data_IF_996041505944
#
_entry.id   IF_996041505944
#
_cell.length_a   1.000
_cell.length_b   1.000
_cell.length_c   1.000
_cell.angle_alpha   90.00
_cell.angle_beta   90.00
_cell.angle_gamma   90.00
#
_symmetry.space_group_name_H-M   'P 1'
#
loop_
_entity.id
_entity.type
_entity.pdbx_description
1 polymer ?
#
# COMPACT_ATOMS: atom_id res chain seq x y z
N UNK A 1 11.30 9.29 25.81
CA UNK A 1 11.04 8.89 24.56
C UNK A 1 9.22 8.41 23.79
N UNK A 2 8.30 9.42 23.06
CA UNK A 2 7.19 9.74 22.72
C UNK A 2 7.12 8.04 22.09
N UNK A 3 6.42 7.17 23.11
CA UNK A 3 5.63 5.98 22.07
C UNK A 3 5.14 6.35 21.00
N UNK A 4 5.73 5.55 19.78
CA UNK A 4 5.19 5.27 18.75
C UNK A 4 3.57 4.61 18.28
N UNK A 5 2.56 5.41 18.08
CA UNK A 5 1.43 4.98 17.98
C UNK A 5 0.75 4.61 16.54
N UNK A 6 1.33 5.52 15.46
CA UNK A 6 0.35 5.31 14.53
C UNK A 6 0.57 4.08 13.86
N UNK A 7 -0.05 3.04 14.44
CA UNK A 7 0.21 1.76 13.19
C UNK A 7 -1.47 0.68 14.27
N UNK A 8 -1.98 0.07 13.36
CA UNK A 8 -2.92 -1.26 14.05
C UNK A 8 -2.28 -2.24 13.30
N UNK A 9 -1.87 -3.09 14.03
CA UNK A 9 -1.63 -4.42 13.80
C UNK A 9 -2.09 -5.36 15.00
N UNK A 10 -2.46 -6.97 14.68
CA UNK A 10 -2.54 -7.95 15.22
C UNK A 10 -2.07 -7.88 16.92
N UNK A 11 -0.60 -7.80 16.54
CA UNK A 11 0.25 -8.11 18.18
C UNK A 11 1.29 -7.70 18.18
N UNK A 12 1.81 -6.47 18.85
CA UNK A 12 2.96 -5.79 18.71
C UNK A 12 4.11 -6.75 19.52
N UNK A 13 3.23 -7.61 20.80
CA UNK A 13 4.47 -8.82 21.31
C UNK A 13 5.62 -9.74 20.24
N UNK A 14 4.93 -9.84 18.85
CA UNK A 14 5.35 -10.20 17.68
C UNK A 14 6.54 -9.80 17.43
N UNK A 15 6.68 -9.06 17.39
CA UNK A 15 7.73 -7.88 16.86
C UNK A 15 9.33 -8.39 16.82
N UNK A 16 9.55 -9.53 17.73
CA UNK A 16 11.10 -9.54 18.17
C UNK A 16 10.80 -10.89 17.06
N UNK A 17 9.44 -11.69 16.99
CA UNK A 17 9.56 -13.23 16.03
C UNK A 17 9.83 -12.23 14.70
N UNK A 18 9.23 -11.67 14.27
CA UNK A 18 9.01 -11.08 12.70
C UNK A 18 10.70 -10.57 12.59
N UNK A 19 11.72 -9.86 13.73
CA UNK A 19 12.54 -9.53 13.26
C UNK A 19 13.32 -10.57 13.33
N UNK A 20 13.25 -11.55 13.62
CA UNK A 20 14.26 -13.02 13.24
C UNK A 20 13.68 -13.15 12.27
N UNK A 21 12.59 -13.40 11.51
CA UNK A 21 12.72 -13.72 10.55
C UNK A 21 12.87 -13.21 9.33
N UNK A 22 12.82 -11.65 9.56
CA UNK A 22 13.39 -10.73 8.73
C UNK A 22 14.86 -10.55 7.87
N UNK A 23 15.20 -11.15 9.07
CA UNK A 23 17.14 -11.14 9.42
C UNK A 23 17.28 -12.42 8.24
N UNK A 24 16.49 -13.63 8.05
CA UNK A 24 16.73 -14.84 7.54
C UNK A 24 16.14 -13.96 6.33
N UNK A 25 15.06 -13.71 5.63
CA UNK A 25 14.77 -13.00 4.59
C UNK A 25 15.77 -12.38 3.64
N UNK A 26 16.43 -11.79 4.83
CA UNK A 26 17.57 -10.80 4.10
C UNK A 26 18.61 -11.24 3.09
N UNK A 27 18.58 -13.07 3.91
CA UNK A 27 19.99 -13.51 3.19
C UNK A 27 19.24 -14.04 1.75
N UNK A 28 17.84 -14.28 1.90
CA UNK A 28 17.68 -14.84 0.46
C UNK A 28 17.08 -13.51 -0.20
N UNK A 29 17.09 -12.24 -0.29
CA UNK A 29 16.80 -11.32 -0.67
C UNK A 29 17.35 -10.56 -1.12
N UNK A 30 18.45 -11.30 -2.09
CA UNK A 30 19.93 -10.46 -2.22
C UNK A 30 20.18 -9.58 -3.14
N UNK A 31 18.55 -9.10 -4.09
CA UNK A 31 18.51 -8.00 -5.36
C UNK A 31 18.02 -6.74 -4.60
N UNK A 32 17.66 -7.15 -3.62
CA UNK A 32 17.25 -5.50 -1.79
C UNK A 32 18.39 -5.71 -1.65
N UNK A 33 19.28 -5.97 -1.00
CA UNK A 33 20.24 -6.05 -0.47
C UNK A 33 21.65 -5.21 -1.11
N UNK A 34 21.56 -5.66 -2.38
CA UNK A 34 22.45 -4.80 -3.04
C UNK A 34 22.22 -3.59 -3.57
N UNK A 35 20.69 -3.11 -3.38
CA UNK A 35 19.95 -1.71 -3.58
C UNK A 35 20.20 -0.82 -2.63
N UNK A 36 20.36 -1.59 -1.10
CA UNK A 36 20.63 -0.97 0.02
C UNK A 36 21.73 -0.78 0.29
N UNK A 37 22.70 -1.51 -0.36
CA UNK A 37 24.50 -1.01 -0.57
C UNK A 37 24.90 -0.54 -1.10
N UNK A 38 23.91 0.01 -2.37
CA UNK A 38 24.32 0.52 -3.72
C UNK A 38 23.85 1.94 -3.29
N UNK A 39 22.62 1.89 -3.33
CA UNK A 39 22.11 2.92 -3.14
C UNK A 39 21.51 3.88 -1.72
N UNK A 40 22.20 2.96 -0.41
CA UNK A 40 21.97 3.61 0.58
C UNK A 40 22.62 4.72 0.82
N UNK A 41 23.94 5.24 0.62
CA UNK A 41 24.61 6.16 1.02
C UNK A 41 23.74 7.47 -0.01
N UNK A 42 23.57 7.32 -0.78
CA UNK A 42 22.75 8.32 -1.67
C UNK A 42 21.69 8.69 -1.75
N UNK A 43 20.91 7.86 -0.83
CA UNK A 43 19.12 7.82 -0.25
C UNK A 43 18.68 8.65 -1.10
N UNK A 44 18.14 7.97 -2.63
CA UNK A 44 17.46 8.84 -3.75
C UNK A 44 16.13 8.65 -3.53
N UNK A 45 15.57 8.49 -2.37
CA UNK A 45 14.08 8.42 -2.22
C UNK A 45 13.99 9.34 -1.03
N UNK A 46 15.05 10.51 -0.69
CA UNK A 46 14.50 11.59 0.23
C UNK A 46 13.54 12.45 -0.19
N UNK A 47 12.60 12.73 0.54
CA UNK A 47 11.74 12.96 0.25
C UNK A 47 10.14 12.46 -0.23
N UNK A 48 10.56 11.19 -0.38
CA UNK A 48 9.22 10.67 -1.26
C UNK A 48 8.63 9.47 0.39
N UNK A 49 7.75 10.14 0.10
CA UNK A 49 5.94 9.56 1.00
C UNK A 49 5.54 8.66 0.03
N UNK A 50 5.99 7.56 0.47
CA UNK A 50 5.48 6.11 -0.01
C UNK A 50 4.26 5.48 0.54
N UNK A 51 2.73 5.59 -0.32
CA UNK A 51 1.93 4.21 0.35
C UNK A 51 1.55 3.23 -0.18
N UNK A 52 2.47 2.01 0.91
CA UNK A 52 2.39 0.52 0.25
C UNK A 52 0.76 0.42 0.25
N UNK A 53 0.80 -0.48 -0.72
CA UNK A 53 -0.81 -1.78 -0.77
C UNK A 53 -0.47 -2.84 -1.15
N UNK A 54 0.48 -3.74 -0.51
CA UNK A 54 0.92 -4.66 -0.83
C UNK A 54 0.58 -6.26 0.20
N UNK A 55 0.67 -7.24 0.26
CA UNK A 55 0.51 -8.17 1.30
C UNK A 55 1.17 -7.80 2.50
N UNK A 56 1.01 -7.79 3.22
CA UNK A 56 2.28 -7.41 4.76
C UNK A 56 2.81 -8.81 5.07
N UNK A 57 3.97 -9.09 4.69
CA UNK A 57 4.89 -10.33 4.74
C UNK A 57 5.95 -10.32 5.13
N UNK A 58 6.63 -10.73 5.78
CA UNK A 58 8.28 -10.92 5.89
C UNK A 58 8.78 -10.36 4.44
N UNK A 59 8.28 -11.03 3.31
CA UNK A 59 9.19 -10.76 2.14
C UNK A 59 9.20 -9.03 1.89
N UNK A 60 7.71 -8.14 2.39
CA UNK A 60 7.49 -7.25 2.14
C UNK A 60 7.88 -6.33 2.92
N UNK A 61 8.19 -6.83 4.43
CA UNK A 61 9.18 -6.01 5.46
C UNK A 61 10.44 -5.91 5.18
N UNK A 62 11.17 -6.86 4.52
CA UNK A 62 12.19 -6.35 3.54
C UNK A 62 12.06 -5.08 2.74
N UNK A 63 11.39 -5.27 1.32
CA UNK A 63 10.99 -4.55 0.73
C UNK A 63 10.87 -2.91 1.56
N UNK A 64 10.12 -2.75 2.40
CA UNK A 64 9.60 -2.00 2.99
C UNK A 64 11.26 -1.06 3.92
N UNK A 65 11.63 -1.72 4.15
CA UNK A 65 13.19 -1.29 5.13
C UNK A 65 14.11 -1.04 4.35
N UNK A 66 14.22 -1.39 2.56
CA UNK A 66 14.72 -1.01 1.94
C UNK A 66 14.34 0.73 1.09
N UNK A 67 12.88 0.32 1.20
CA UNK A 67 12.65 1.73 0.79
C UNK A 67 12.96 2.94 1.89
N UNK A 68 12.85 2.52 2.93
CA UNK A 68 13.24 3.72 4.34
C UNK A 68 14.87 3.75 4.64
N UNK A 69 15.39 2.47 4.01
CA UNK A 69 17.12 2.68 3.93
C UNK A 69 17.26 3.39 2.58
N UNK A 70 16.58 3.64 1.60
CA UNK A 70 17.08 4.69 0.57
C UNK A 70 16.56 5.85 0.86
N UNK A 71 15.98 5.83 2.03
CA UNK A 71 15.62 7.53 2.27
C UNK A 71 14.21 7.94 2.57
N UNK A 72 13.02 6.64 2.60
CA UNK A 72 11.98 7.24 1.81
C UNK A 72 11.07 7.19 3.22
N UNK A 73 9.95 8.07 3.48
CA UNK A 73 8.74 7.93 4.22
C UNK A 73 8.06 6.93 3.77
N UNK A 74 7.68 5.76 4.67
CA UNK A 74 6.58 4.91 4.04
C UNK A 74 5.28 5.04 5.09
N UNK A 75 4.59 4.27 4.46
CA UNK A 75 2.85 4.27 5.08
C UNK A 75 2.37 2.55 4.30
N UNK A 76 2.01 1.52 5.33
CA UNK A 76 1.64 0.52 4.52
C UNK A 76 0.32 -0.01 4.90
N UNK A 77 -0.51 -0.33 4.26
CA UNK A 77 -1.39 -1.74 4.32
C UNK A 77 -1.38 -3.36 3.55
N UNK A 78 -2.02 -3.94 3.87
CA UNK A 78 -2.10 -4.93 3.27
C UNK A 78 -2.94 -4.89 1.59
N UNK A 79 -2.95 -5.83 0.76
CA UNK A 79 -3.97 -5.67 -0.64
C UNK A 79 -4.71 -6.99 0.09
N UNK A 80 -4.59 -7.76 0.99
CA UNK A 80 -6.03 -8.99 1.29
C UNK A 80 -5.59 -9.19 2.34
N UNK A 81 -7.09 -9.32 2.78
CA UNK A 81 -7.42 -9.82 4.40
C UNK A 81 -7.36 -10.65 5.22
N UNK A 82 -6.68 -11.69 4.84
CA UNK A 82 -6.08 -12.91 4.67
C UNK A 82 -4.19 -13.15 4.64
N UNK A 83 -3.94 -11.99 3.85
CA UNK A 83 -2.59 -12.39 3.22
C UNK A 83 -1.44 -11.90 4.62
N UNK A 84 -2.26 -11.06 5.87
CA UNK A 84 -0.28 -10.63 6.51
C UNK A 84 0.20 -11.26 7.42
N UNK A 85 0.94 -11.09 7.30
CA UNK A 85 1.82 -11.74 8.51
C UNK A 85 1.79 -10.96 9.58
N UNK A 86 1.21 -11.50 10.93
CA UNK A 86 0.90 -10.59 11.83
C UNK A 86 2.52 -10.30 12.44
N UNK A 87 3.64 -10.97 12.71
CA UNK A 87 4.40 -11.01 13.46
C UNK A 87 5.96 -9.99 12.37
N UNK A 88 5.80 -10.28 10.89
CA UNK A 88 6.23 -9.32 10.15
C UNK A 88 5.34 -8.14 10.16
N UNK A 89 4.14 -7.67 10.11
CA UNK A 89 3.61 -6.13 10.68
C UNK A 89 4.06 -5.59 11.62
N UNK A 90 4.41 -6.15 12.98
CA UNK A 90 4.64 -5.88 14.40
C UNK A 90 5.83 -5.31 14.06
N UNK A 91 6.54 -5.99 13.39
CA UNK A 91 8.60 -6.19 13.01
C UNK A 91 8.20 -4.26 12.54
N UNK A 92 7.61 -4.30 11.42
CA UNK A 92 7.80 -2.97 10.87
C UNK A 92 6.87 -1.69 11.24
N UNK A 93 6.01 -2.18 12.42
CA UNK A 93 5.61 -0.86 13.27
C UNK A 93 6.48 -0.62 14.08
N UNK A 94 7.12 -2.03 14.92
CA UNK A 94 8.24 -1.43 16.10
C UNK A 94 9.27 -0.41 15.30
N UNK A 95 9.87 -0.45 14.31
CA UNK A 95 10.43 -0.33 13.95
C UNK A 95 10.01 1.87 13.84
N UNK A 96 9.13 2.17 13.77
CA UNK A 96 8.36 3.39 13.59
C UNK A 96 8.23 4.01 12.01
N UNK A 97 7.61 2.66 11.55
CA UNK A 97 6.81 3.03 10.26
C UNK A 97 5.38 2.22 10.27
N UNK A 98 4.81 3.34 9.76
CA UNK A 98 2.88 3.00 9.96
C UNK A 98 2.84 2.06 9.33
N UNK A 99 2.37 0.86 10.15
CA UNK A 99 1.40 -0.28 9.69
C UNK A 99 0.18 -0.01 9.88
N UNK A 100 -0.77 -0.56 8.69
CA UNK A 100 -2.47 -0.79 9.38
C UNK A 100 -2.56 -2.08 8.53
N UNK A 101 -2.35 -3.39 8.96
CA UNK A 101 -2.60 -4.57 8.48
C UNK A 101 -2.79 -5.39 9.41
N UNK A 102 -3.77 -6.51 9.44
CA UNK A 102 -3.41 -7.78 10.08
C UNK A 102 -4.06 -8.79 9.85
N UNK A 103 -3.94 -9.95 9.96
CA UNK A 103 -4.63 -11.22 9.12
C UNK A 103 -6.24 -11.33 9.44
N UNK A 104 -6.67 -11.73 8.93
CA UNK A 104 -8.48 -11.18 9.16
C UNK A 104 -8.96 -10.66 9.62
N UNK A 105 -8.96 -9.79 8.58
CA UNK A 105 -9.68 -8.11 8.63
C UNK A 105 -10.79 -8.58 8.11
N UNK A 106 -12.07 -8.05 8.40
CA UNK A 106 -13.23 -7.43 7.66
C UNK A 106 -12.85 -6.83 6.57
N UNK A 107 -13.96 -6.63 5.97
CA UNK A 107 -14.17 -5.56 4.69
C UNK A 107 -13.93 -4.25 5.09
N UNK A 108 -14.34 -4.08 6.18
CA UNK A 108 -14.52 -2.48 6.87
C UNK A 108 -13.39 -2.16 7.01
N UNK A 109 -12.68 -3.05 7.72
CA UNK A 109 -11.12 -2.89 8.10
C UNK A 109 -10.36 -2.57 7.08
N UNK A 110 -9.94 -3.46 6.32
CA UNK A 110 -9.51 -3.49 5.00
C UNK A 110 -9.27 -2.02 4.37
N UNK A 111 -10.47 -1.89 4.02
CA UNK A 111 -10.82 -0.52 3.10
C UNK A 111 -10.39 0.93 4.24
N UNK A 112 -10.50 0.84 5.28
CA UNK A 112 -10.44 1.82 6.38
C UNK A 112 -8.44 1.84 6.57
N UNK A 113 -7.76 0.46 6.86
CA UNK A 113 -6.57 0.35 6.60
C UNK A 113 -5.98 0.87 5.31
N UNK A 114 -6.70 0.61 3.96
CA UNK A 114 -5.93 2.03 3.04
C UNK A 114 -6.40 2.90 2.76
N UNK A 115 -7.52 3.65 3.44
CA UNK A 115 -7.74 5.22 3.98
C UNK A 115 -6.96 5.77 5.23
N UNK A 116 -6.54 4.81 6.10
CA UNK A 116 -5.24 5.54 6.90
C UNK A 116 -3.89 5.43 6.32
N UNK A 117 -3.53 4.83 5.34
CA UNK A 117 -2.04 4.85 4.67
C UNK A 117 -2.28 5.89 4.00
N UNK A 118 -3.61 6.09 3.25
CA UNK A 118 -3.50 7.46 1.91
C UNK A 118 -3.35 8.45 2.69
N UNK A 119 -3.69 8.80 4.19
CA UNK A 119 -3.89 9.87 5.06
C UNK A 119 -2.37 10.22 6.12
N UNK A 120 -2.02 10.51 5.18
CA UNK A 120 -0.68 11.28 5.76
C UNK A 120 -0.47 12.69 6.30
N UNK A 121 0.14 12.48 7.80
CA UNK A 121 0.16 13.46 8.70
C UNK A 121 0.93 14.98 8.06
N UNK A 122 0.65 16.11 8.72
CA UNK A 122 1.74 17.16 8.28
C UNK A 122 2.28 17.52 9.32
N UNK A 123 3.34 18.39 8.87
CA UNK A 123 4.64 18.46 9.58
C UNK A 123 4.37 19.57 11.17
N UNK A 124 2.95 20.20 10.95
CA UNK A 124 2.15 20.31 12.51
C UNK A 124 1.44 19.75 12.89
N UNK A 125 1.05 18.42 12.66
CA UNK A 125 -0.19 17.47 13.05
C UNK A 125 -1.33 17.56 11.96
N UNK A 126 -1.28 18.39 11.27
CA UNK A 126 -2.47 18.86 9.76
C UNK A 126 -2.56 17.60 8.99
N UNK A 127 -2.85 17.97 8.16
CA UNK A 127 -2.81 17.07 6.95
C UNK A 127 -1.66 17.09 5.73
N UNK A 128 -0.82 16.29 5.31
CA UNK A 128 0.43 16.85 4.39
C UNK A 128 -0.17 17.08 2.92
N UNK A 129 -1.51 16.70 2.41
CA UNK A 129 -1.97 16.25 1.54
C UNK A 129 -1.69 15.06 0.35
N UNK A 130 -1.63 13.76 1.71
CA UNK A 130 -1.19 12.53 1.23
C UNK A 130 0.38 12.37 0.47
N UNK A 131 0.42 10.86 0.25
CA UNK A 131 1.29 10.32 -0.30
C UNK A 131 1.91 11.10 -2.11
N UNK A 132 3.19 11.05 -2.18
CA UNK A 132 3.68 11.39 -3.13
C UNK A 132 4.43 10.12 -4.61
N UNK A 133 4.23 9.07 -4.16
CA UNK A 133 4.20 7.55 -4.60
C UNK A 133 3.61 6.71 -4.01
N UNK A 134 2.86 5.86 -4.79
CA UNK A 134 1.92 4.48 -4.53
C UNK A 134 3.04 3.34 -4.97
N UNK A 135 2.94 2.53 -4.09
CA UNK A 135 3.54 1.01 -4.44
C UNK A 135 2.20 0.21 -4.30
N UNK A 136 1.44 -0.45 -5.53
CA UNK A 136 0.25 -1.20 -5.61
C UNK A 136 0.44 -2.77 -5.76
N UNK A 137 -0.62 -3.35 -5.64
CA UNK A 137 -0.86 -4.49 -5.65
C UNK A 137 -2.41 -5.03 -5.51
N UNK A 138 -2.94 -4.82 -7.12
CA UNK A 138 -4.16 -5.08 -7.42
C UNK A 138 -4.74 -3.83 -7.70
N UNK A 139 -3.90 -2.50 -7.28
CA UNK A 139 -4.83 -1.55 -7.72
C UNK A 139 -5.70 -0.61 -6.55
N UNK A 140 -5.74 -1.45 -5.53
CA UNK A 140 -7.06 -0.83 -4.64
C UNK A 140 -6.99 0.71 -4.20
N UNK A 141 -5.26 1.09 -3.42
CA UNK A 141 -5.05 2.35 -3.65
C UNK A 141 -5.26 2.98 -4.29
N UNK A 142 -4.71 2.83 -6.30
CA UNK A 142 -5.20 3.30 -7.33
C UNK A 142 -6.29 3.95 -7.08
N UNK A 143 -7.02 2.85 -7.27
CA UNK A 143 -8.81 3.24 -7.04
C UNK A 143 -9.69 4.05 -6.37
N UNK A 144 -9.22 3.51 -4.89
CA UNK A 144 -9.72 4.61 -4.19
C UNK A 144 -9.37 6.05 -3.84
N UNK A 145 -8.22 6.14 -4.42
CA UNK A 145 -8.02 7.52 -4.72
C UNK A 145 -8.61 8.30 -6.19
N UNK A 146 -8.99 7.67 -7.23
CA UNK A 146 -9.34 7.57 -8.67
C UNK A 146 -10.66 7.90 -8.36
N UNK A 147 -11.65 7.12 -7.54
CA UNK A 147 -12.78 7.29 -7.31
C UNK A 147 -13.22 8.17 -6.26
N UNK A 148 -12.60 8.28 -5.64
CA UNK A 148 -12.78 9.88 -4.67
C UNK A 148 -12.81 10.92 -5.19
N UNK A 149 -11.72 10.99 -6.01
CA UNK A 149 -11.70 12.37 -7.16
C UNK A 149 -13.01 12.31 -8.14
N UNK A 150 -13.49 11.69 -8.56
CA UNK A 150 -14.99 11.61 -9.27
C UNK A 150 -15.65 11.91 -8.34
N UNK A 151 -15.77 11.23 -7.40
CA UNK A 151 -16.60 11.35 -6.59
C UNK A 151 -17.07 12.94 -5.75
N UNK A 152 -15.56 13.42 -5.29
CA UNK A 152 -15.60 14.67 -5.30
C UNK A 152 -16.31 16.10 -6.06
N UNK A 153 -15.43 15.41 -7.35
CA UNK A 153 -15.73 16.84 -8.73
C UNK A 153 -17.27 16.45 -9.00
N UNK A 154 -18.20 15.21 -8.79
CA UNK A 154 -19.83 15.19 -8.88
C UNK A 154 -20.16 15.66 -7.96
N UNK A 155 -19.57 16.00 -6.26
CA UNK A 155 -20.15 16.64 -5.22
C UNK A 155 -21.34 15.41 -4.80
N UNK A 156 -21.12 13.79 -4.78
CA UNK A 156 -21.96 12.70 -4.34
C UNK A 156 -21.53 11.61 -4.91
N UNK A 157 -21.73 10.55 -4.07
CA UNK A 157 -20.42 9.51 -3.66
C UNK A 157 -22.69 8.62 -4.11
N UNK A 158 -22.54 8.00 -5.20
CA UNK A 158 -23.68 6.86 -5.48
C UNK A 158 -24.30 6.26 -4.55
N UNK A 159 -25.19 5.58 -4.92
CA UNK A 159 -25.55 4.45 -3.79
C UNK A 159 -25.72 3.35 -4.10
N UNK A 160 -25.51 2.19 -3.64
CA UNK A 160 -25.57 0.77 -3.87
C UNK A 160 -26.72 0.71 -4.55
N UNK A 161 -26.81 -0.13 -5.26
CA UNK A 161 -27.84 -1.03 -5.98
C UNK A 161 -27.97 -2.52 -5.77
N UNK A 162 -28.85 -3.59 -5.90
CA UNK A 162 -28.72 -4.89 -6.05
C UNK A 162 -27.35 -5.31 -6.77
N UNK A 163 -26.84 -4.84 -8.27
CA UNK A 163 -26.24 -5.46 -8.69
C UNK A 163 -24.50 -5.04 -7.93
N UNK A 164 -24.60 -4.44 -6.65
CA UNK A 164 -23.49 -3.44 -6.30
C UNK A 164 -22.54 -4.96 -5.35
N UNK A 165 -21.78 -4.84 -5.37
CA UNK A 165 -21.11 -6.21 -4.96
C UNK A 165 -20.49 -5.65 -3.37
N UNK A 166 -20.13 -6.46 -2.44
CA UNK A 166 -20.63 -6.14 -1.14
C UNK A 166 -19.20 -5.66 -0.62
N UNK A 167 -18.12 -5.44 -1.53
CA UNK A 167 -16.77 -4.66 -1.18
C UNK A 167 -17.14 -3.44 -1.57
N UNK A 168 -17.50 -3.30 -2.73
CA UNK A 168 -17.95 -2.27 -3.43
C UNK A 168 -18.78 -0.93 -2.95
N UNK A 169 -19.93 -1.44 -2.14
CA UNK A 169 -20.49 -0.76 -0.72
C UNK A 169 -20.45 0.00 0.09
N UNK A 170 -18.90 -1.33 0.60
CA UNK A 170 -18.07 -0.73 1.81
C UNK A 170 -17.55 1.03 1.06
N UNK A 171 -16.41 0.59 0.00
CA UNK A 171 -15.66 1.60 -0.66
C UNK A 171 -16.89 2.59 -0.74
N UNK A 172 -17.81 2.37 -1.05
CA UNK A 172 -18.60 4.13 -1.38
C UNK A 172 -19.49 4.28 -0.03
N UNK A 173 -19.47 3.53 0.90
CA UNK A 173 -19.58 3.90 2.61
C UNK A 173 -18.31 5.22 3.19
N UNK A 174 -16.80 4.13 2.48
CA UNK A 174 -15.78 5.20 2.97
C UNK A 174 -15.74 6.40 1.94
N UNK A 175 -15.92 6.75 0.98
CA UNK A 175 -15.84 7.78 -0.15
C UNK A 175 -17.17 8.83 0.87
N UNK A 176 -18.50 8.46 0.86
CA UNK A 176 -19.42 9.27 1.49
C UNK A 176 -18.94 10.02 2.68
N UNK A 177 -18.76 8.82 3.43
CA UNK A 177 -18.02 9.29 4.85
C UNK A 177 -16.61 10.26 4.76
N UNK A 178 -15.96 10.36 3.50
CA UNK A 178 -14.51 11.12 3.39
C UNK A 178 -14.94 12.03 2.72
N UNK A 179 -16.11 12.12 1.90
CA UNK A 179 -16.82 13.58 1.11
C UNK A 179 -17.41 14.49 2.13
N UNK A 180 -18.24 13.97 3.29
CA UNK A 180 -18.57 14.95 4.41
C UNK A 180 -17.88 15.93 5.08
N UNK A 181 -16.80 14.59 5.37
CA UNK A 181 -14.99 15.04 6.27
C UNK A 181 -14.81 16.51 5.72
N UNK A 182 -14.75 16.39 4.10
CA UNK A 182 -13.44 16.72 3.22
C UNK A 182 -14.03 16.87 2.30
N UNK A 183 -14.38 17.77 1.33
CA UNK A 183 -14.77 17.29 -0.22
C UNK A 183 -13.87 17.64 -0.97
N UNK A 184 -12.77 17.76 -0.65
CA UNK A 184 -11.94 17.93 -1.55
C UNK A 184 -10.37 17.28 -0.93
N UNK A 185 -10.40 15.86 -0.22
CA UNK A 185 -9.54 15.36 0.65
C UNK A 185 -8.48 14.57 -0.99
N UNK A 186 -9.37 14.03 -1.88
CA UNK A 186 -8.57 12.40 -2.38
C UNK A 186 -8.33 13.66 -4.10
N UNK A 187 -8.85 14.87 -4.34
CA UNK A 187 -8.59 15.95 -4.99
C UNK A 187 -7.16 16.39 -4.93
N UNK A 188 -6.76 16.58 -3.68
CA UNK A 188 -5.49 17.13 -3.07
C UNK A 188 -4.87 15.87 -3.12
N UNK A 189 -4.76 14.83 -2.28
CA UNK A 189 -3.79 13.43 -2.72
C UNK A 189 -3.32 13.37 -3.87
N UNK A 190 -4.53 13.08 -5.16
CA UNK A 190 -4.50 12.94 -6.38
C UNK A 190 -2.84 13.81 -7.25
N UNK A 191 -3.31 14.94 -6.52
CA UNK A 191 -2.53 16.24 -7.27
C UNK A 191 -0.95 16.31 -6.38
N UNK A 192 -0.80 15.47 -5.24
CA UNK A 192 0.65 15.30 -5.17
C UNK A 192 1.08 14.36 -5.41
N UNK A 193 0.55 13.56 -5.73
CA UNK A 193 0.62 11.74 -6.13
C UNK A 193 1.45 12.23 -7.56
N UNK A 194 3.40 11.49 -7.72
CA UNK A 194 4.38 11.85 -9.06
C UNK A 194 3.79 10.65 -9.88
N UNK A 195 3.37 9.24 -9.16
CA UNK A 195 3.24 8.03 -9.93
C UNK A 195 2.80 6.77 -9.03
N UNK A 196 2.39 5.95 -9.58
CA UNK A 196 2.07 4.42 -9.30
C UNK A 196 3.41 3.25 -9.35
N UNK A 197 3.37 2.67 -9.03
CA UNK A 197 4.73 0.97 -9.57
C UNK A 197 3.05 0.12 -9.23
N UNK A 198 2.58 -0.83 -10.03
CA UNK A 198 2.10 -1.65 -9.85
C UNK A 198 2.19 -3.14 -10.26
N UNK A 199 2.10 -4.23 -8.94
CA UNK A 199 2.83 -5.57 -8.87
C UNK A 199 1.82 -6.54 -9.77
N UNK A 200 0.88 -6.67 -9.84
CA UNK A 200 0.15 -8.01 -10.27
C UNK A 200 -0.60 -7.62 -11.23
N UNK A 201 -0.94 -8.70 -12.13
CA UNK A 201 -1.73 -8.44 -13.72
C UNK A 201 -2.84 -7.98 -13.18
N UNK A 202 -3.57 -8.30 -12.43
CA UNK A 202 -5.22 -7.32 -12.06
C UNK A 202 -5.19 -6.00 -11.93
N UNK A 203 -4.01 -5.36 -11.37
CA UNK A 203 -4.09 -3.69 -11.00
C UNK A 203 -3.48 -3.13 -12.16
N UNK A 204 -2.82 -3.47 -13.14
CA UNK A 204 -2.30 -4.04 -14.65
C UNK A 204 -3.07 -3.57 -15.75
N UNK A 205 -4.08 -4.58 -15.53
CA UNK A 205 -5.55 -4.35 -16.65
C UNK A 205 -6.16 -3.12 -16.06
N UNK A 206 -6.27 -2.31 -14.68
CA UNK A 206 -7.15 -1.74 -13.98
C UNK A 206 -6.37 -0.13 -14.69
N UNK A 207 -5.26 -0.36 -14.55
CA UNK A 207 -4.51 0.97 -14.97
C UNK A 207 -4.63 1.47 -16.53
N UNK A 208 -4.73 -0.02 -17.37
CA UNK A 208 -4.52 0.15 -18.24
C UNK A 208 -6.25 0.51 -18.98
N UNK A 209 -7.22 0.38 -18.21
CA UNK A 209 -8.67 0.33 -18.52
C UNK A 209 -8.67 2.15 -18.46
N UNK A 210 -8.31 2.55 -17.26
CA UNK A 210 -8.43 3.77 -17.16
C UNK A 210 -7.17 4.83 -17.51
N UNK A 211 -6.03 4.23 -18.33
CA UNK A 211 -5.61 5.19 -19.32
C UNK A 211 -6.02 5.06 -20.49
N UNK A 212 -6.56 4.42 -21.21
CA UNK A 212 -7.40 3.85 -22.58
C UNK A 212 -8.80 5.28 -22.05
N UNK A 213 -9.35 5.10 -21.52
CA UNK A 213 -10.46 6.27 -21.03
C UNK A 213 -10.01 7.60 -20.40
N UNK A 214 -8.70 8.18 -20.58
CA UNK A 214 -8.16 9.14 -20.09
C UNK A 214 -8.30 9.93 -18.75
N UNK A 215 -8.66 8.41 -17.52
CA UNK A 215 -8.71 8.83 -16.36
C UNK A 215 -7.92 8.58 -15.51
N UNK A 216 -6.95 8.02 -15.79
CA UNK A 216 -5.77 7.94 -15.15
C UNK A 216 -4.81 9.44 -14.38
N UNK A 217 -5.03 9.61 -13.38
CA UNK A 217 -4.86 11.08 -13.20
C UNK A 217 -2.96 11.27 -13.04
N UNK A 218 -2.41 10.43 -12.96
CA UNK A 218 -0.83 10.06 -12.35
C UNK A 218 0.02 9.33 -13.42
N UNK A 219 1.38 8.88 -13.74
CA UNK A 219 2.08 8.46 -14.61
C UNK A 219 1.82 6.99 -13.61
N UNK A 220 2.35 5.86 -14.47
CA UNK A 220 2.49 4.35 -13.84
C UNK A 220 3.77 3.60 -14.22
N UNK A 221 4.04 2.67 -13.70
CA UNK A 221 4.93 1.88 -14.33
C UNK A 221 4.22 0.37 -13.71
N UNK A 222 4.09 -0.35 -14.74
CA UNK A 222 4.04 -1.82 -14.57
C UNK A 222 4.85 -2.76 -14.43
N UNK A 223 5.12 -3.16 -13.10
CA UNK A 223 6.41 -3.80 -12.40
C UNK A 223 5.99 -5.43 -12.82
N UNK A 224 5.06 -5.70 -12.92
CA UNK A 224 4.22 -6.89 -13.11
C UNK A 224 4.65 -7.99 -14.78
N UNK A 225 4.99 -6.92 -15.36
CA UNK A 225 5.22 -7.17 -17.35
C UNK A 225 6.93 -7.37 -16.91
N UNK A 226 7.50 -6.79 -16.20
CA UNK A 226 9.07 -7.04 -16.30
C UNK A 226 9.29 -8.53 -16.41
N UNK A 227 10.07 -8.95 -16.85
CA UNK A 227 10.90 -10.19 -17.52
C UNK A 227 10.92 -11.18 -16.37
N UNK A 228 12.03 -10.43 -15.08
CA UNK A 228 12.03 -11.24 -14.29
C UNK A 228 11.20 -11.22 -13.44
N UNK A 229 9.97 -10.72 -13.16
CA UNK A 229 8.59 -10.41 -12.40
C UNK A 229 8.28 -11.70 -12.87
N UNK A 230 7.00 -11.48 -14.24
CA UNK A 230 6.07 -12.39 -14.91
C UNK A 230 6.64 -13.17 -14.97
N UNK A 231 7.46 -13.54 -15.03
CA UNK A 231 8.35 -15.33 -16.15
C UNK A 231 8.96 -15.91 -14.79
N UNK A 232 8.90 -15.57 -13.54
CA UNK A 232 9.97 -15.81 -11.91
C UNK A 232 8.79 -16.06 -10.92
N UNK A 233 8.08 -14.65 -10.49
CA UNK A 233 7.10 -14.68 -9.74
C UNK A 233 5.93 -15.29 -9.82
N UNK A 234 5.20 -15.20 -10.88
CA UNK A 234 4.25 -16.12 -11.16
C UNK A 234 4.08 -17.20 -11.32
N UNK A 235 5.22 -17.83 -11.60
CA UNK A 235 5.33 -18.62 -12.17
C UNK A 235 6.07 -19.82 -11.51
N UNK A 236 7.13 -19.50 -11.08
CA UNK A 236 7.87 -20.28 -9.58
C UNK A 236 7.60 -19.85 -8.22
N UNK A 237 7.01 -18.63 -7.70
CA UNK A 237 6.54 -18.56 -6.49
C UNK A 237 5.20 -19.09 -6.62
N UNK A 238 4.11 -19.09 -7.73
CA UNK A 238 3.12 -20.07 -7.85
C UNK A 238 3.32 -21.39 -7.68
N UNK A 239 4.49 -21.85 -8.24
CA UNK A 239 4.37 -23.50 -8.07
C UNK A 239 5.09 -24.32 -6.99
N UNK A 240 5.65 -22.88 -6.00
CA UNK A 240 6.00 -23.26 -4.26
C UNK A 240 4.88 -22.95 -3.28
N UNK A 241 4.39 -22.06 -3.65
CA UNK A 241 3.16 -21.29 -2.42
C UNK A 241 2.05 -22.37 -2.39
N UNK A 242 1.30 -22.75 -3.76
CA UNK A 242 -0.20 -23.48 -4.44
C UNK A 242 -0.11 -24.85 -3.59
N UNK A 243 1.09 -25.26 -3.32
CA UNK A 243 1.18 -26.49 -2.41
C UNK A 243 1.13 -26.84 -0.91
N UNK A 244 1.87 -25.58 -0.66
CA UNK A 244 2.02 -25.13 0.74
C UNK A 244 0.65 -24.44 1.50
N UNK A 245 -0.42 -23.96 0.93
CA UNK A 245 -1.37 -23.78 1.40
C UNK A 245 -2.61 -24.71 1.37
#
# INVERSE_FOLDING_TARGET
MSEFTDYKVADMSLADWGRKEIRIAETEMPGLMALRAKYGKSKPLTGARVTGSLHMTIQTAVLIETLVELGAQVRWCSCNIFSTQDHAAAAVAAAGVPVYAWKGETLEEYWWCTEQVLRWPGADGGSTGGPNMILDDGGDATMLVVKGMEFEKAGLVPSADESTSEEYAVVLSVLRRSLTEDATRWTRIAAGIKGVTEETTTGVHRLYEMAREGTLPFPAITVNDSVTKSKFDNKYGCRHSLIDG
#
